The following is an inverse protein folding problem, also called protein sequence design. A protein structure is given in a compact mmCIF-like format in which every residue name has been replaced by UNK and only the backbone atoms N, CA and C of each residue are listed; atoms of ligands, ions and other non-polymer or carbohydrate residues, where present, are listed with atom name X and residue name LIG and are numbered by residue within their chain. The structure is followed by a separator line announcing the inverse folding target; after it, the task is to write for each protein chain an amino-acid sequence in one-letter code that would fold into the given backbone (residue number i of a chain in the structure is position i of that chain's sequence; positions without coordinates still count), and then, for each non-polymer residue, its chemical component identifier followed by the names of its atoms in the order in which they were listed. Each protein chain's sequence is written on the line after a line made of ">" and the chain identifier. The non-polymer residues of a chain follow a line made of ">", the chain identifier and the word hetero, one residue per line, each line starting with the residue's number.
data_IF_029011030056
#
_entry.id   IF_029011030056
#
_cell.length_a   1.000
_cell.length_b   1.000
_cell.length_c   1.000
_cell.angle_alpha   90.00
_cell.angle_beta   90.00
_cell.angle_gamma   90.00
#
_symmetry.space_group_name_H-M   'P 1'
#
loop_
_entity.id
_entity.type
_entity.pdbx_description
1 polymer ?
#
# COMPACT_ATOMS: atom_id res chain seq x y z
N UNK A 1 1.43 -22.01 12.63
CA UNK A 1 1.47 -21.64 11.25
C UNK A 1 3.22 -20.70 10.64
N UNK A 2 3.53 -20.39 9.48
CA UNK A 2 4.76 -20.31 9.22
C UNK A 2 4.72 -19.12 9.34
N UNK A 3 5.85 -18.46 10.41
CA UNK A 3 6.14 -16.86 10.56
C UNK A 3 6.78 -16.57 9.22
N UNK A 4 5.37 -15.76 8.87
CA UNK A 4 5.62 -14.88 7.73
C UNK A 4 6.42 -13.87 7.98
N UNK A 5 8.27 -13.91 7.89
CA UNK A 5 8.90 -13.09 8.98
C UNK A 5 9.99 -14.06 9.42
N UNK A 6 10.86 -14.05 8.68
CA UNK A 6 12.27 -14.49 9.18
C UNK A 6 13.34 -12.89 8.52
N UNK A 7 14.70 -12.99 9.70
CA UNK A 7 15.45 -11.63 9.34
C UNK A 7 15.58 -11.50 7.77
N UNK A 8 15.78 -12.67 7.38
CA UNK A 8 16.52 -12.53 6.00
C UNK A 8 15.34 -11.84 4.57
N UNK A 9 13.60 -12.18 5.02
CA UNK A 9 13.12 -12.08 3.86
C UNK A 9 12.74 -10.40 4.29
N UNK A 10 13.02 -9.83 5.05
CA UNK A 10 12.90 -8.16 5.36
C UNK A 10 14.11 -7.83 5.36
N UNK A 11 15.12 -8.34 5.63
CA UNK A 11 16.30 -7.61 5.27
C UNK A 11 16.95 -7.48 3.59
N UNK A 12 16.23 -8.42 3.22
CA UNK A 12 16.42 -8.17 1.57
C UNK A 12 15.14 -7.61 0.75
N UNK A 13 14.08 -7.12 1.51
CA UNK A 13 12.92 -6.05 0.83
C UNK A 13 13.16 -4.89 1.43
N UNK A 14 13.88 -4.74 2.83
CA UNK A 14 14.36 -3.21 3.01
C UNK A 14 15.83 -2.98 2.07
N UNK A 15 16.49 -3.77 1.74
CA UNK A 15 17.39 -3.27 0.85
C UNK A 15 17.02 -3.01 -0.54
N UNK A 16 15.78 -3.59 -0.77
CA UNK A 16 15.39 -3.47 -2.41
C UNK A 16 14.30 -2.39 -2.51
N UNK A 17 13.86 -2.18 -1.38
CA UNK A 17 12.65 -1.09 -1.15
C UNK A 17 13.16 0.38 -1.85
N UNK A 18 14.42 0.76 -1.31
CA UNK A 18 14.80 1.66 -1.47
C UNK A 18 14.57 2.45 -3.26
N UNK A 19 15.58 1.35 -3.33
CA UNK A 19 16.19 1.47 -4.77
C UNK A 19 15.00 1.00 -6.08
N UNK A 20 14.06 -0.01 -5.77
CA UNK A 20 12.97 -0.43 -6.89
C UNK A 20 12.41 0.99 -6.77
N UNK A 21 12.22 1.47 -5.30
CA UNK A 21 10.88 2.59 -5.42
C UNK A 21 11.29 3.73 -6.01
N UNK A 22 12.75 4.34 -5.56
CA UNK A 22 13.11 5.53 -6.14
C UNK A 22 13.53 5.63 -8.03
N UNK A 23 13.89 4.47 -8.66
CA UNK A 23 14.10 4.21 -9.92
C UNK A 23 13.10 4.13 -10.51
N UNK A 24 12.06 3.34 -10.04
CA UNK A 24 10.56 3.35 -10.74
C UNK A 24 9.67 4.58 -10.98
N UNK A 25 10.29 5.48 -9.79
CA UNK A 25 9.18 6.75 -9.41
C UNK A 25 10.02 8.00 -10.10
N UNK A 26 11.52 7.77 -10.30
CA UNK A 26 12.02 8.70 -11.26
C UNK A 26 11.99 8.52 -12.57
N UNK A 27 11.80 7.20 -12.95
CA UNK A 27 11.84 6.55 -14.55
C UNK A 27 10.63 7.23 -15.01
N UNK A 28 9.74 6.97 -14.10
CA UNK A 28 8.50 8.19 -14.67
C UNK A 28 7.85 9.41 -14.28
N UNK A 29 8.55 10.24 -13.22
CA UNK A 29 8.66 11.97 -13.49
C UNK A 29 9.87 11.98 -14.49
N UNK A 30 10.70 11.64 -15.45
CA UNK A 30 11.79 11.77 -15.87
C UNK A 30 10.74 11.49 -17.62
N UNK A 31 10.29 10.24 -17.75
CA UNK A 31 9.26 10.07 -18.64
C UNK A 31 7.88 11.39 -19.00
N UNK A 32 7.65 11.76 -17.40
CA UNK A 32 6.71 13.23 -17.44
C UNK A 32 7.26 14.78 -18.01
N UNK A 33 8.66 14.36 -17.59
CA UNK A 33 9.76 15.68 -18.22
C UNK A 33 10.25 16.01 -19.70
N UNK A 34 10.07 14.66 -20.51
CA UNK A 34 10.32 14.28 -21.70
C UNK A 34 8.98 15.21 -22.73
N UNK A 35 8.33 15.84 -22.04
CA UNK A 35 7.08 16.69 -22.51
C UNK A 35 7.76 18.17 -22.31
N UNK A 36 8.01 18.75 -22.95
CA UNK A 36 7.96 20.54 -23.12
C UNK A 36 6.66 21.09 -22.45
N UNK A 37 5.78 20.90 -23.00
CA UNK A 37 4.35 21.57 -22.32
C UNK A 37 4.52 21.32 -20.86
N UNK A 38 4.23 22.56 -19.80
CA UNK A 38 4.19 22.95 -18.90
C UNK A 38 2.86 22.14 -17.97
N UNK A 39 2.02 22.10 -18.76
CA UNK A 39 0.32 21.16 -18.48
C UNK A 39 0.36 19.99 -18.20
N UNK A 40 1.28 19.39 -19.15
CA UNK A 40 1.23 17.86 -19.49
C UNK A 40 1.87 16.93 -18.64
N UNK A 41 0.30 16.14 -17.78
CA UNK A 41 0.33 15.15 -17.30
C UNK A 41 0.81 13.60 -17.74
N UNK A 42 0.91 12.62 -17.24
CA UNK A 42 1.32 11.07 -17.98
C UNK A 42 0.21 10.98 -18.46
N UNK A 43 -1.15 11.15 -19.02
CA UNK A 43 -1.88 10.42 -20.07
C UNK A 43 -1.66 10.96 -21.27
N UNK A 44 -1.35 12.57 -21.00
CA UNK A 44 -1.05 13.38 -22.60
C UNK A 44 0.36 13.18 -22.85
N UNK A 45 1.28 12.72 -22.08
CA UNK A 45 2.91 12.75 -22.78
C UNK A 45 2.55 11.44 -23.13
N UNK A 46 1.84 10.45 -22.89
CA UNK A 46 1.80 9.18 -23.47
C UNK A 46 0.98 9.25 -24.77
N UNK A 47 0.29 9.66 -25.02
CA UNK A 47 -0.35 10.60 -26.21
C UNK A 47 0.56 11.29 -27.39
N UNK A 48 1.53 12.58 -26.23
CA UNK A 48 2.68 13.00 -27.32
C UNK A 48 3.63 11.51 -28.05
N UNK A 49 4.04 10.99 -27.44
CA UNK A 49 5.04 9.94 -27.52
C UNK A 49 4.63 8.61 -28.85
N UNK A 50 3.84 8.25 -28.22
CA UNK A 50 2.85 6.84 -28.57
C UNK A 50 1.68 6.91 -29.66
N UNK A 51 1.33 8.30 -29.54
CA UNK A 51 0.06 8.67 -30.94
C UNK A 51 -1.09 8.85 -29.38
N UNK A 52 -2.81 9.27 -30.21
CA UNK A 52 -3.75 9.57 -30.06
C UNK A 52 -4.46 8.42 -29.21
N UNK A 53 -4.22 7.39 -29.99
CA UNK A 53 -4.80 5.86 -29.70
C UNK A 53 -4.61 5.17 -28.43
N UNK A 54 -2.63 5.05 -28.10
CA UNK A 54 -2.49 4.86 -27.03
C UNK A 54 -2.59 5.68 -25.56
N UNK A 55 -2.41 7.13 -25.86
CA UNK A 55 -2.77 8.06 -25.06
C UNK A 55 -4.61 7.21 -24.14
N UNK A 56 -5.49 7.15 -25.00
CA UNK A 56 -6.53 6.94 -24.95
C UNK A 56 -6.71 5.58 -23.63
N UNK A 57 -5.85 4.17 -24.51
CA UNK A 57 -6.25 3.13 -23.81
C UNK A 57 -5.21 3.39 -22.74
N UNK A 58 -4.56 3.80 -22.81
CA UNK A 58 -3.65 4.16 -21.10
C UNK A 58 -4.32 4.74 -20.12
N UNK A 59 -5.27 5.93 -20.88
CA UNK A 59 -6.17 6.32 -19.88
C UNK A 59 -7.39 5.54 -19.03
N UNK A 60 -7.44 4.54 -19.88
CA UNK A 60 -8.91 3.94 -19.51
C UNK A 60 -8.14 2.76 -18.45
N UNK A 61 -6.97 2.56 -18.61
CA UNK A 61 -5.88 1.58 -18.21
C UNK A 61 -6.04 2.01 -16.62
N UNK A 62 -5.62 3.27 -16.55
CA UNK A 62 -5.20 4.26 -15.61
C UNK A 62 -6.10 4.83 -14.54
N UNK A 63 -7.71 4.53 -15.42
CA UNK A 63 -8.53 5.43 -14.36
C UNK A 63 -8.95 3.78 -13.87
N UNK A 64 -8.94 2.69 -14.51
CA UNK A 64 -9.01 1.23 -13.73
C UNK A 64 -8.08 0.96 -12.62
N UNK A 65 -7.09 1.58 -12.28
CA UNK A 65 -5.83 1.10 -11.73
C UNK A 65 -6.20 1.69 -10.47
N UNK A 66 -6.03 3.04 -10.99
CA UNK A 66 -6.67 3.89 -9.51
C UNK A 66 -7.92 3.92 -9.10
N UNK A 67 -8.98 3.54 -9.45
CA UNK A 67 -10.21 3.16 -8.83
C UNK A 67 -10.26 2.04 -8.00
N UNK A 68 -9.33 0.86 -8.70
CA UNK A 68 -9.32 -0.29 -7.76
C UNK A 68 -8.58 -0.24 -6.70
N UNK A 69 -7.64 0.85 -6.03
CA UNK A 69 -6.52 1.59 -5.35
C UNK A 69 -7.82 2.15 -3.93
N UNK A 70 -8.53 3.14 -4.99
CA UNK A 70 -9.45 3.79 -4.00
C UNK A 70 -10.59 3.06 -3.43
N UNK A 71 -10.98 1.47 -4.17
CA UNK A 71 -11.91 1.19 -3.17
C UNK A 71 -11.10 -0.13 -1.79
N UNK A 72 -10.00 0.12 -2.22
CA UNK A 72 -9.11 -1.23 -1.25
C UNK A 72 -8.60 0.06 0.00
N UNK A 73 -8.87 1.29 -0.28
CA UNK A 73 -8.99 2.22 0.94
C UNK A 73 -9.68 2.74 1.11
N UNK A 74 -10.72 2.40 0.59
CA UNK A 74 -12.66 2.92 1.37
C UNK A 74 -12.68 1.82 2.31
N UNK A 75 -12.30 0.15 1.80
CA UNK A 75 -12.33 -0.83 2.64
C UNK A 75 -12.06 -0.88 3.97
N UNK A 76 -10.80 -0.42 3.82
CA UNK A 76 -9.63 -0.12 4.89
C UNK A 76 -9.81 0.89 5.85
N UNK A 77 -10.30 1.92 5.23
CA UNK A 77 -10.79 2.66 6.56
C UNK A 77 -12.07 2.33 7.08
N UNK A 78 -12.81 1.90 6.47
CA UNK A 78 -14.10 1.06 6.96
C UNK A 78 -13.98 0.64 7.78
N UNK A 79 -13.36 -0.51 7.65
CA UNK A 79 -12.74 -1.90 8.59
C UNK A 79 -11.97 -0.82 10.12
N UNK A 80 -10.37 0.18 9.95
CA UNK A 80 -10.38 0.68 10.75
C UNK A 80 -11.37 1.32 12.03
N UNK A 81 -12.29 2.36 11.13
CA UNK A 81 -13.75 2.84 11.83
C UNK A 81 -14.37 2.14 12.58
N UNK A 82 -14.61 1.24 12.01
CA UNK A 82 -15.46 -0.20 12.71
C UNK A 82 -14.72 -1.00 13.91
N UNK A 83 -13.25 -0.96 13.57
CA UNK A 83 -12.81 -1.47 14.95
C UNK A 83 -12.37 -0.10 16.06
N UNK A 84 -12.22 0.76 15.42
CA UNK A 84 -12.49 1.95 16.74
C UNK A 84 -13.49 2.15 17.36
N UNK A 85 -14.34 1.96 16.87
CA UNK A 85 -15.76 2.05 17.46
C UNK A 85 -16.67 1.19 18.41
N UNK A 86 -15.85 -0.04 18.12
CA UNK A 86 -15.93 -1.66 18.49
C UNK A 86 -14.90 -1.23 20.21
N UNK A 87 -13.98 -0.95 19.96
CA UNK A 87 -12.42 -1.59 20.85
C UNK A 87 -12.01 -0.51 21.80
N UNK A 88 -12.32 1.19 21.22
CA UNK A 88 -11.82 2.18 21.76
C UNK A 88 -13.23 2.91 22.12
N UNK A 89 -14.14 2.92 21.59
CA UNK A 89 -15.10 3.76 21.77
C UNK A 89 -16.45 2.63 22.98
N UNK A 90 -16.50 1.40 22.74
CA UNK A 90 -17.02 0.48 23.37
C UNK A 90 -18.80 0.52 23.26
N UNK A 91 -18.73 0.91 21.74
CA UNK A 91 -19.75 0.82 21.39
C UNK A 91 -20.60 -0.32 20.49
N UNK A 92 -21.60 -0.83 20.77
CA UNK A 92 -22.23 -1.89 19.94
C UNK A 92 -21.93 -1.72 18.54
N UNK A 93 -21.21 -2.69 17.72
CA UNK A 93 -21.01 -2.57 16.01
C UNK A 93 -21.83 -2.55 15.33
N UNK A 94 -22.11 -1.36 14.97
CA UNK A 94 -22.85 -0.76 13.70
C UNK A 94 -22.91 -1.41 12.54
N UNK A 95 -23.85 -1.49 11.80
CA UNK A 95 -23.87 -2.16 10.39
C UNK A 95 -22.58 -1.23 9.49
N UNK A 96 -21.77 -1.91 9.15
CA UNK A 96 -21.41 -2.11 7.72
C UNK A 96 -21.33 -1.20 7.21
N UNK A 97 -22.70 -1.30 6.17
CA UNK A 97 -23.20 -0.59 5.11
C UNK A 97 -23.33 0.93 5.71
N UNK A 98 -23.74 1.41 6.76
CA UNK A 98 -24.14 2.76 7.42
C UNK A 98 -22.55 3.39 7.75
N UNK A 99 -21.84 2.79 8.45
CA UNK A 99 -20.10 3.14 8.51
C UNK A 99 -19.64 4.12 7.10
N UNK A 100 -19.73 2.54 6.06
CA UNK A 100 -18.86 3.13 4.91
C UNK A 100 -19.79 4.00 4.06
N UNK A 101 -20.89 4.10 4.36
CA UNK A 101 -21.70 5.19 3.61
C UNK A 101 -21.34 6.76 4.81
N UNK A 102 -21.06 6.78 5.49
CA UNK A 102 -21.28 7.90 6.47
C UNK A 102 -20.12 8.34 6.26
N UNK A 103 -19.03 7.21 6.11
CA UNK A 103 -17.34 7.83 5.82
C UNK A 103 -17.01 8.21 4.37
N UNK A 104 -17.80 7.57 3.51
CA UNK A 104 -17.49 8.16 1.82
C UNK A 104 -18.40 9.56 1.69
N UNK A 105 -19.30 9.53 2.39
CA UNK A 105 -20.09 10.78 1.94
C UNK A 105 -19.32 11.92 3.23
N UNK A 106 -18.57 11.68 4.57
CA UNK A 106 -17.77 13.00 4.89
C UNK A 106 -16.42 13.31 4.14
N UNK A 107 -15.60 12.07 3.38
CA UNK A 107 -14.76 12.07 3.10
C UNK A 107 -14.99 13.08 1.53
N UNK A 108 -16.00 12.90 0.53
CA UNK A 108 -16.61 13.25 -0.81
C UNK A 108 -16.90 14.64 -0.17
N UNK A 109 -17.19 15.31 0.94
CA UNK A 109 -17.76 16.47 1.75
C UNK A 109 -16.04 17.13 1.57
N UNK A 110 -15.17 16.42 2.36
CA UNK A 110 -13.69 16.77 2.57
C UNK A 110 -13.13 17.24 1.54
N UNK A 111 -13.02 16.24 -0.12
CA UNK A 111 -13.02 16.56 -1.10
C UNK A 111 -13.51 17.92 -1.54
N UNK A 112 -14.67 18.27 -1.19
CA UNK A 112 -14.99 19.90 -2.42
C UNK A 112 -14.53 21.34 -2.11
N UNK A 113 -13.47 21.25 -0.36
CA UNK A 113 -13.31 22.07 0.25
C UNK A 113 -11.53 22.54 -0.72
N UNK A 114 -11.43 21.70 -2.22
CA UNK A 114 -10.03 22.06 -2.43
C UNK A 114 -8.88 21.53 -2.45
N UNK A 115 -8.08 21.51 -3.36
CA UNK A 115 -6.79 20.65 -3.36
C UNK A 115 -5.84 21.35 -2.17
N UNK A 116 -5.94 22.59 -1.90
CA UNK A 116 -5.30 23.18 -1.08
C UNK A 116 -5.13 22.81 0.42
N UNK A 117 -6.59 22.73 0.82
CA UNK A 117 -6.91 22.15 1.86
C UNK A 117 -6.30 20.65 2.33
N UNK A 118 -6.80 20.02 1.44
CA UNK A 118 -6.50 18.10 1.29
C UNK A 118 -5.14 18.59 1.40
N UNK A 119 -3.71 19.04 0.81
CA UNK A 119 -2.56 19.21 0.48
C UNK A 119 -1.93 19.44 2.24
N UNK A 120 -2.88 20.16 2.79
CA UNK A 120 -2.23 20.81 3.90
C UNK A 120 -2.70 20.37 4.86
N UNK A 121 -3.59 20.08 4.76
CA UNK A 121 -3.87 18.55 6.01
C UNK A 121 -3.52 17.39 6.10
N UNK A 122 -3.05 16.79 4.92
CA UNK A 122 -2.27 15.58 4.75
C UNK A 122 -0.80 15.84 5.16
N UNK A 123 -0.47 16.86 5.00
CA UNK A 123 0.95 17.55 4.98
C UNK A 123 1.15 17.62 6.54
N UNK A 124 0.14 18.22 7.32
CA UNK A 124 0.29 18.35 8.46
C UNK A 124 -0.22 16.86 9.81
N UNK A 125 -1.07 16.50 8.92
CA UNK A 125 -1.15 14.71 9.37
C UNK A 125 0.08 13.73 9.71
N UNK A 126 1.36 14.03 9.04
CA UNK A 126 2.44 13.12 8.86
C UNK A 126 3.07 13.41 10.39
N UNK A 127 3.31 14.39 10.78
CA UNK A 127 4.29 14.93 11.84
C UNK A 127 3.47 14.49 12.89
N UNK A 128 2.34 14.65 13.65
CA UNK A 128 1.96 13.74 14.39
C UNK A 128 1.76 12.00 14.74
N UNK A 129 1.95 11.78 12.98
CA UNK A 129 2.39 10.25 12.70
C UNK A 129 3.08 9.91 13.22
N UNK A 130 4.08 10.69 12.48
CA UNK A 130 5.67 10.66 12.91
C UNK A 130 5.96 10.59 14.60
N UNK A 131 5.59 11.24 15.03
CA UNK A 131 5.64 11.46 16.70
C UNK A 131 5.33 10.58 17.43
N UNK A 132 4.08 9.98 17.10
CA UNK A 132 3.34 8.80 17.69
C UNK A 132 4.48 7.55 17.45
N UNK A 133 5.16 7.27 16.05
CA UNK A 133 5.82 6.32 16.04
C UNK A 133 7.68 6.63 16.31
N UNK A 134 7.82 7.48 16.75
CA UNK A 134 8.81 7.63 17.45
C UNK A 134 8.71 7.38 18.90
N UNK A 135 7.53 8.12 19.67
CA UNK A 135 7.54 7.68 20.71
C UNK A 135 6.87 6.18 21.04
N UNK A 136 6.31 5.22 19.92
CA UNK A 136 6.49 3.78 20.39
C UNK A 136 7.34 3.21 20.37
N UNK A 137 8.64 3.97 19.66
CA UNK A 137 9.77 3.04 18.99
C UNK A 137 10.30 3.35 20.68
N UNK A 138 10.59 4.27 20.87
CA UNK A 138 11.29 4.72 22.20
C UNK A 138 10.77 4.07 23.25
N UNK A 139 9.64 4.12 23.95
CA UNK A 139 8.97 3.26 24.58
C UNK A 139 9.12 1.86 24.41
N UNK A 140 8.91 1.34 23.67
CA UNK A 140 9.68 -0.06 23.48
C UNK A 140 11.02 -0.63 23.59
N UNK A 141 12.04 0.58 23.13
CA UNK A 141 13.20 -0.02 24.07
C UNK A 141 13.63 -0.82 25.16
N UNK A 142 12.86 -0.53 26.09
CA UNK A 142 12.83 -1.39 27.22
C UNK A 142 12.16 -3.19 26.92
N UNK A 143 11.58 -3.42 25.85
CA UNK A 143 10.70 -4.70 25.72
C UNK A 143 11.72 -5.46 24.37
N UNK A 144 13.17 -4.42 24.02
CA UNK A 144 13.48 -5.02 22.40
C UNK A 144 14.24 -6.54 23.05
N UNK A 145 14.29 -7.60 22.08
CA UNK A 145 14.55 -8.93 22.42
C UNK A 145 15.90 -9.05 21.98
N UNK A 146 17.01 -9.75 21.47
CA UNK A 146 17.54 -10.45 20.34
C UNK A 146 17.06 -11.25 19.48
N UNK A 147 15.68 -11.70 19.92
CA UNK A 147 14.94 -13.20 19.39
C UNK A 147 15.20 -12.92 17.71
N UNK A 148 15.65 -12.27 16.99
CA UNK A 148 15.62 -11.99 15.64
C UNK A 148 17.25 -12.62 15.25
N UNK A 149 18.23 -12.64 15.82
CA UNK A 149 19.29 -12.69 15.75
C UNK A 149 19.00 -14.32 15.79
N UNK A 150 17.88 -15.44 16.68
CA UNK A 150 17.90 -16.50 16.62
C UNK A 150 17.70 -16.92 15.22
N UNK A 151 16.88 -16.22 14.98
CA UNK A 151 16.70 -16.41 13.27
C UNK A 151 17.24 -16.67 12.53
N UNK A 152 18.89 -15.87 12.64
CA UNK A 152 19.80 -15.59 11.23
C UNK A 152 20.19 -17.05 10.87
N UNK A 153 20.28 -17.80 11.64
CA UNK A 153 21.09 -19.13 11.06
C UNK A 153 20.17 -19.58 10.10
N UNK A 154 20.98 -19.81 8.32
CA UNK A 154 20.28 -19.74 7.24
C UNK A 154 20.27 -21.95 7.66
N UNK A 155 20.45 -22.63 8.59
CA UNK A 155 20.06 -23.88 8.67
C UNK A 155 18.50 -23.94 9.84
N UNK A 156 18.32 -22.84 10.11
CA UNK A 156 16.93 -23.45 10.61
C UNK A 156 15.64 -22.76 9.77
N UNK A 157 15.99 -22.14 8.65
CA UNK A 157 15.31 -22.68 7.45
C UNK A 157 16.00 -23.18 6.32
N UNK A 158 15.76 -24.32 6.64
CA UNK A 158 16.30 -25.47 5.64
C UNK A 158 15.80 -25.55 4.15
N UNK A 159 15.16 -25.16 3.50
CA UNK A 159 14.59 -24.55 2.39
C UNK A 159 14.75 -23.43 1.92
N UNK A 160 15.56 -23.14 0.83
CA UNK A 160 15.66 -21.75 0.13
C UNK A 160 14.43 -21.47 -0.31
N UNK A 161 13.61 -22.22 -1.01
CA UNK A 161 12.25 -22.46 -1.35
C UNK A 161 11.51 -21.49 -0.63
N UNK A 162 11.37 -21.88 0.76
CA UNK A 162 10.65 -21.18 1.99
C UNK A 162 10.48 -19.90 2.09
N UNK A 163 12.02 -19.11 2.05
CA UNK A 163 12.36 -17.82 1.90
C UNK A 163 12.05 -17.41 0.50
N UNK A 164 12.05 -18.13 -0.91
CA UNK A 164 11.53 -17.20 -2.22
C UNK A 164 10.05 -17.58 -2.13
N UNK A 165 8.95 -18.47 -1.51
CA UNK A 165 7.95 -18.26 -1.39
C UNK A 165 7.29 -17.40 -0.29
N UNK A 166 7.70 -17.21 0.42
CA UNK A 166 7.76 -15.67 1.56
C UNK A 166 7.98 -14.39 0.88
N UNK A 167 8.91 -14.13 0.24
CA UNK A 167 9.51 -13.06 -0.36
C UNK A 167 8.04 -12.68 -1.98
N UNK A 168 7.77 -13.26 -2.31
CA UNK A 168 6.94 -14.25 -3.49
C UNK A 168 5.67 -13.41 -3.04
N UNK A 169 5.28 -14.30 -1.90
CA UNK A 169 3.88 -13.93 -1.31
C UNK A 169 3.66 -11.83 -0.60
N UNK A 170 4.61 -12.09 -0.43
CA UNK A 170 5.14 -10.90 0.26
C UNK A 170 4.75 -9.62 -0.31
N UNK A 171 5.36 -9.77 -1.80
CA UNK A 171 5.90 -9.10 -3.30
C UNK A 171 4.77 -7.83 -3.22
N UNK A 172 3.69 -8.25 -3.73
CA UNK A 172 1.97 -7.91 -3.60
C UNK A 172 1.43 -6.69 -2.58
N UNK A 173 1.96 -6.68 -1.50
CA UNK A 173 1.67 -6.37 -0.66
C UNK A 173 2.52 -5.13 -0.37
N UNK A 174 3.80 -5.83 -0.39
CA UNK A 174 5.47 -3.99 -0.68
C UNK A 174 4.69 -3.41 -2.13
N UNK A 175 5.04 -3.86 -2.85
CA UNK A 175 4.53 -3.51 -4.33
C UNK A 175 3.28 -2.44 -4.35
N UNK A 176 2.62 -2.97 -3.24
CA UNK A 176 1.44 -1.94 -3.28
C UNK A 176 1.07 -0.65 -1.83
N UNK A 177 2.29 -1.54 -0.85
CA UNK A 177 2.58 -0.63 0.26
C UNK A 177 3.56 0.77 -0.32
N UNK A 178 4.03 0.98 -1.00
CA UNK A 178 5.09 1.69 -1.88
C UNK A 178 4.25 2.55 -2.93
N UNK A 179 3.17 2.17 -3.34
CA UNK A 179 2.15 3.08 -4.81
C UNK A 179 1.78 4.34 -4.15
N UNK A 180 2.75 5.24 -4.65
CA UNK A 180 2.62 6.64 -4.91
C UNK A 180 2.71 7.04 -5.87
N UNK A 181 2.45 6.24 -7.08
CA UNK A 181 2.70 7.02 -8.43
C UNK A 181 1.90 7.72 -9.25
N UNK A 182 0.46 7.77 -8.60
CA UNK A 182 -0.64 8.81 -8.95
C UNK A 182 -0.33 10.23 -8.42
N UNK A 183 0.58 10.16 -7.45
CA UNK A 183 0.84 11.56 -7.15
C UNK A 183 2.07 12.23 -7.90
N UNK A 184 3.19 11.26 -8.52
CA UNK A 184 4.23 12.03 -9.25
C UNK A 184 3.81 12.99 -10.67
N UNK A 185 2.86 12.61 -11.14
CA UNK A 185 2.35 13.19 -12.17
C UNK A 185 1.93 14.85 -11.86
N UNK A 186 0.91 15.02 -11.11
CA UNK A 186 0.68 16.28 -10.55
C UNK A 186 1.31 16.97 -9.57
N UNK A 187 2.72 16.30 -9.12
CA UNK A 187 4.06 16.80 -8.61
C UNK A 187 4.58 17.37 -9.44
N UNK A 188 5.06 16.55 -10.45
CA UNK A 188 5.74 16.65 -11.42
C UNK A 188 5.50 18.13 -12.27
N UNK A 189 4.05 18.33 -12.62
CA UNK A 189 3.27 19.38 -13.48
C UNK A 189 3.60 20.44 -12.69
N UNK A 190 3.35 20.58 -11.00
CA UNK A 190 3.35 21.80 -10.50
C UNK A 190 4.84 21.90 -10.51
N UNK A 191 5.61 20.95 -10.03
CA UNK A 191 7.11 21.53 -9.96
C UNK A 191 7.41 22.38 -11.68
N UNK A 192 7.33 21.98 -12.59
CA UNK A 192 7.20 22.75 -14.25
C UNK A 192 6.70 23.80 -13.86
N UNK A 193 5.48 24.27 -13.48
CA UNK A 193 4.34 25.48 -13.42
C UNK A 193 4.98 26.01 -12.11
N UNK A 194 5.66 25.79 -11.19
CA UNK A 194 6.65 26.93 -10.00
C UNK A 194 8.16 27.19 -10.29
N UNK A 195 8.71 26.35 -10.65
CA UNK A 195 10.44 26.49 -10.89
C UNK A 195 10.72 26.65 -12.32
N UNK A 196 10.01 26.23 -13.39
CA UNK A 196 10.12 26.59 -14.73
C UNK A 196 10.73 24.58 -14.95
N UNK A 197 11.16 24.49 -16.30
CA UNK A 197 11.57 23.05 -16.76
C UNK A 197 13.41 22.96 -16.73
N UNK A 198 13.62 23.75 -16.40
CA UNK A 198 15.48 23.91 -16.25
C UNK A 198 15.67 23.53 -14.91
N UNK A 199 14.74 23.83 -13.65
CA UNK A 199 14.90 23.74 -12.68
C UNK A 199 14.45 22.50 -11.60
N UNK A 200 13.21 22.51 -12.56
CA UNK A 200 11.90 21.71 -11.79
C UNK A 200 12.66 19.93 -11.62
N UNK A 201 13.41 19.59 -12.42
CA UNK A 201 13.46 18.11 -12.50
C UNK A 201 14.83 17.84 -11.38
N UNK A 202 15.38 19.01 -11.11
CA UNK A 202 16.38 18.49 -9.73
C UNK A 202 16.09 18.86 -9.07
N UNK A 203 14.68 19.67 -8.21
CA UNK A 203 14.17 19.52 -7.39
C UNK A 203 12.98 18.97 -6.75
N UNK A 204 12.30 18.18 -8.35
CA UNK A 204 11.38 16.90 -8.22
C UNK A 204 12.43 15.66 -7.48
N UNK A 205 13.50 15.58 -7.92
CA UNK A 205 14.75 14.39 -7.49
C UNK A 205 14.88 14.55 -6.35
N UNK A 206 14.91 15.68 -5.95
CA UNK A 206 15.42 15.99 -4.13
C UNK A 206 14.16 15.88 -4.17
N UNK A 207 13.16 16.26 -3.61
CA UNK A 207 11.99 15.51 -2.95
C UNK A 207 11.21 14.12 -2.95
N UNK A 208 11.95 13.43 -4.53
CA UNK A 208 11.23 12.35 -4.16
C UNK A 208 12.62 11.44 -3.14
N UNK A 209 13.71 11.52 -3.47
CA UNK A 209 15.00 11.17 -2.79
C UNK A 209 14.71 11.08 -1.21
N UNK A 210 14.35 12.52 -0.74
CA UNK A 210 14.20 12.45 0.89
C UNK A 210 12.97 12.18 1.17
N UNK A 211 11.96 12.04 0.29
CA UNK A 211 10.43 11.13 0.48
C UNK A 211 10.65 9.96 0.73
N UNK A 212 11.17 9.45 -0.23
CA UNK A 212 11.40 7.66 -0.41
C UNK A 212 12.56 7.65 0.94
N UNK A 213 13.48 8.30 1.01
CA UNK A 213 14.54 7.76 2.25
C UNK A 213 14.03 8.02 3.65
N UNK A 214 13.23 8.70 3.95
CA UNK A 214 12.44 9.15 5.12
C UNK A 214 11.00 7.95 5.09
N UNK A 215 10.55 7.72 4.54
CA UNK A 215 9.47 6.59 4.48
C UNK A 215 10.38 4.95 4.51
N UNK A 216 11.37 4.73 3.98
CA UNK A 216 12.21 3.64 4.12
C UNK A 216 12.45 3.90 5.47
N UNK A 217 13.38 4.64 6.06
CA UNK A 217 14.23 4.98 7.65
C UNK A 217 12.99 4.33 8.43
N UNK A 218 11.74 4.97 8.17
CA UNK A 218 10.64 5.23 9.24
C UNK A 218 10.15 3.69 9.57
N UNK A 219 10.21 2.96 8.36
CA UNK A 219 9.25 1.38 8.14
C UNK A 219 10.54 0.87 8.44
N UNK A 220 11.82 0.90 8.66
CA UNK A 220 12.92 0.12 8.90
C UNK A 220 12.93 0.11 10.30
N UNK A 221 12.97 1.58 10.95
CA UNK A 221 12.82 1.69 13.03
C UNK A 221 11.56 0.91 12.79
N UNK A 222 10.55 0.84 12.67
CA UNK A 222 9.18 0.02 13.29
C UNK A 222 9.30 -1.43 12.52
N UNK A 223 9.72 -1.93 12.10
CA UNK A 223 9.85 -3.37 11.30
C UNK A 223 11.00 -3.82 12.44
N UNK A 224 12.13 -2.97 13.06
CA UNK A 224 12.81 -3.59 13.94
C UNK A 224 12.09 -3.88 15.54
N UNK A 225 11.44 -3.10 15.32
CA UNK A 225 10.96 -3.12 16.46
C UNK A 225 9.77 -4.43 16.83
N UNK A 226 9.43 -5.32 16.14
CA UNK A 226 8.07 -5.12 15.81
C UNK A 226 7.84 -7.48 16.55
N UNK A 227 9.15 -7.21 17.26
CA UNK A 227 8.96 -8.50 18.49
C UNK A 227 9.19 -8.29 19.78
N UNK A 228 7.86 -7.29 20.16
CA UNK A 228 8.22 -7.43 21.90
C UNK A 228 7.72 -8.97 22.06
N UNK A 229 8.19 -9.95 23.36
CA UNK A 229 7.33 -10.60 23.64
C UNK A 229 6.27 -10.43 23.94
N UNK A 230 5.45 -11.62 23.31
CA UNK A 230 3.80 -11.42 24.53
C UNK A 230 4.26 -11.02 25.93
N UNK A 231 4.12 -10.40 26.12
CA UNK A 231 3.59 -10.34 27.97
C UNK A 231 2.34 -10.47 27.79
N UNK A 232 1.93 -11.84 28.54
CA UNK A 232 0.85 -12.25 29.28
C UNK A 232 0.86 -13.27 28.15
N UNK A 233 0.76 -14.72 28.31
CA UNK A 233 0.00 -15.67 28.59
C UNK A 233 -0.57 -15.95 30.11
N UNK A 234 -1.39 -14.99 30.28
CA UNK A 234 -1.92 -14.78 31.58
C UNK A 234 -3.13 -14.55 31.54
N UNK A 235 -4.12 -14.67 30.44
CA UNK A 235 -5.60 -15.17 30.25
C UNK A 235 -6.12 -15.61 29.11
N UNK A 236 -6.83 -16.66 28.77
CA UNK A 236 -7.19 -17.46 27.48
C UNK A 236 -7.83 -15.92 27.16
N UNK A 237 -7.70 -15.54 25.50
CA UNK A 237 -8.63 -14.62 24.89
C UNK A 237 -7.75 -14.57 23.46
N UNK A 238 -7.92 -15.55 22.62
CA UNK A 238 -7.59 -14.99 21.25
C UNK A 238 -6.18 -14.15 20.40
N UNK A 239 -5.28 -14.80 21.00
CA UNK A 239 -3.44 -13.89 20.00
C UNK A 239 -3.35 -14.20 18.98
N UNK A 240 -4.30 -13.98 17.82
CA UNK A 240 -4.25 -14.46 16.32
C UNK A 240 -5.34 -13.39 15.13
N UNK A 241 -5.53 -12.22 16.31
CA UNK A 241 -6.33 -10.97 14.97
C UNK A 241 -5.02 -9.69 14.75
N UNK A 242 -3.89 -9.54 14.53
CA UNK A 242 -3.35 -8.09 14.52
C UNK A 242 -2.48 -8.81 12.84
N UNK A 243 -3.07 -10.12 12.58
CA UNK A 243 -2.39 -10.03 11.06
C UNK A 243 -3.49 -9.62 10.10
N UNK A 244 -4.16 -9.63 10.45
CA UNK A 244 -5.85 -9.52 9.46
C UNK A 244 -5.62 -8.13 8.52
N UNK A 245 -4.62 -7.11 8.56
CA UNK A 245 -4.39 -6.01 7.67
C UNK A 245 -3.87 -6.70 6.37
N UNK A 246 -4.64 -7.14 5.70
CA UNK A 246 -4.54 -7.85 4.07
C UNK A 246 -5.76 -7.29 3.48
N UNK A 247 -5.67 -6.97 2.68
CA UNK A 247 -7.12 -6.97 2.35
C UNK A 247 -7.61 -7.79 0.49
N UNK A 248 -6.71 -8.59 1.05
CA UNK A 248 -6.92 -10.03 0.07
C UNK A 248 -7.53 -10.81 0.95
N UNK A 249 -9.12 -11.25 0.02
CA UNK A 249 -10.06 -12.13 0.87
C UNK A 249 -8.82 -13.68 0.84
N UNK A 250 -8.92 -14.28 1.99
CA UNK A 250 -8.62 -15.88 1.53
C UNK A 250 -9.35 -16.73 1.01
N UNK A 251 -8.75 -17.46 -0.11
CA UNK A 251 -10.14 -18.24 -0.61
C UNK A 251 -10.83 -19.08 0.05
N UNK A 252 -10.08 -19.48 1.06
CA UNK A 252 -11.61 -20.05 2.20
C UNK A 252 -12.48 -19.30 2.78
N UNK A 253 -12.87 -18.32 2.35
CA UNK A 253 -13.95 -17.20 2.80
C UNK A 253 -14.94 -17.23 1.80
N UNK A 254 -14.39 -17.39 0.43
CA UNK A 254 -15.24 -17.64 -0.82
C UNK A 254 -16.01 -18.93 -1.12
N UNK A 255 -15.11 -19.99 -0.01
CA UNK A 255 -15.54 -21.30 -0.10
C UNK A 255 -16.68 -21.54 0.81
N UNK A 256 -17.07 -20.73 1.96
CA UNK A 256 -17.90 -20.50 2.64
C UNK A 256 -19.39 -20.01 2.36
N UNK A 257 -19.47 -18.94 1.56
CA UNK A 257 -20.77 -18.14 0.47
C UNK A 257 -20.97 -18.72 -0.29
N UNK A 258 -20.87 -19.96 -1.15
CA UNK A 258 -21.78 -20.95 -1.66
C UNK A 258 -21.36 -22.11 -1.97
N UNK A 259 -22.54 -22.76 -1.08
CA UNK A 259 -22.12 -24.37 -0.50
C UNK A 259 -22.39 -25.38 -1.92
N UNK A 260 -22.38 -24.93 -3.32
CA UNK A 260 -22.54 -25.70 -3.91
C UNK A 260 -21.40 -26.33 -4.75
N UNK A 261 -19.97 -25.62 -4.57
CA UNK A 261 -19.08 -25.63 -5.40
C UNK A 261 -18.45 -26.80 -5.05
N UNK A 262 -18.63 -27.93 -4.83
CA UNK A 262 -17.67 -28.77 -4.02
C UNK A 262 -16.67 -29.54 -5.42
N UNK A 263 -16.80 -29.48 -6.54
CA UNK A 263 -15.98 -30.85 -7.74
C UNK A 263 -15.36 -29.89 -8.41
N UNK A 264 -15.01 -28.79 -8.61
CA UNK A 264 -14.41 -28.07 -10.02
C UNK A 264 -12.55 -27.95 -9.64
N UNK A 265 -11.99 -28.60 -10.41
CA UNK A 265 -10.21 -28.28 -10.04
C UNK A 265 -10.23 -26.97 -10.58
N UNK A 266 -8.75 -26.54 -9.91
CA UNK A 266 -7.96 -25.48 -9.89
C UNK A 266 -7.80 -24.62 -11.32
N UNK A 267 -7.90 -25.79 -12.67
CA UNK A 267 -7.80 -24.94 -13.90
C UNK A 267 -9.36 -24.39 -14.18
N UNK A 268 -10.04 -25.28 -13.16
CA UNK A 268 -11.51 -24.39 -13.94
C UNK A 268 -11.56 -23.17 -13.54
N UNK A 269 -11.17 -22.71 -12.03
CA UNK A 269 -11.37 -21.66 -11.27
C UNK A 269 -10.59 -20.37 -12.76
N UNK A 270 -9.70 -20.58 -13.16
CA UNK A 270 -8.79 -19.74 -13.93
C UNK A 270 -9.69 -19.16 -15.05
N UNK A 271 -10.53 -20.60 -15.66
CA UNK A 271 -11.08 -19.64 -16.87
C UNK A 271 -12.31 -19.05 -16.12
N UNK A 272 -12.96 -18.90 -15.05
CA UNK A 272 -13.85 -17.90 -15.06
C UNK A 272 -12.95 -16.71 -14.60
N UNK A 273 -12.12 -16.16 -15.04
CA UNK A 273 -11.48 -14.99 -15.09
C UNK A 273 -10.91 -14.33 -15.67
N UNK A 274 -11.25 -14.98 -17.46
CA UNK A 274 -10.99 -15.53 -18.72
C UNK A 274 -12.09 -15.13 -19.62
N UNK A 275 -13.49 -14.16 -19.41
CA UNK A 275 -14.40 -14.10 -20.28
C UNK A 275 -15.14 -13.16 -20.22
N UNK A 276 -14.81 -12.10 -21.10
CA UNK A 276 -15.96 -11.02 -21.90
C UNK A 276 -16.84 -11.48 -22.71
N UNK A 277 -17.54 -11.41 -23.16
CA UNK A 277 -18.65 -11.47 -24.35
C UNK A 277 -18.77 -12.32 -24.88
N UNK A 278 -19.63 -13.18 -24.96
CA UNK A 278 -20.82 -13.44 -25.96
C UNK A 278 -22.05 -15.02 -26.18
N UNK A 279 -22.73 -14.97 -25.50
CA UNK A 279 -24.03 -14.59 -26.56
C UNK A 279 -25.01 -14.55 -26.29
N UNK A 280 -25.69 -13.51 -26.74
CA UNK A 280 -27.76 -13.45 -26.99
C UNK A 280 -28.16 -14.22 -27.84
N UNK A 281 -29.20 -14.58 -28.28
CA UNK A 281 -29.54 -15.83 -28.96
C UNK A 281 -29.48 -17.13 -28.03
#
# INVERSE_FOLDING_TARGET
>A
MPEFGGFWPLLIVFVLAFPITYLAHRGLARFIYSSNTPESSITDVIGEHFGALAGKVFTVIYFFAVYTILIMYAVAITNTAQSFITHQLAMAEPPRSLVAIVLILGLMFIVRFGQRLIMRVMSTLVYPFIISLIFMALFLIPHWNGAILQTVSFSATGDGQGIMLSLWMTFPVLVMSFNHYPIISPMVVRQKQRYGLALAEGKCAQIQRYGILLMTVVVLVFCSQLRVKPVAAATGGSQARICRFCPIWPISTIHRLLPGYRRLSPLSLLLIISWPLHRRL
#
